data_IF_863316300330
#
_entry.id   IF_863316300330
#
_cell.length_a   1.000
_cell.length_b   1.000
_cell.length_c   1.000
_cell.angle_alpha   90.00
_cell.angle_beta   90.00
_cell.angle_gamma   90.00
#
_symmetry.space_group_name_H-M   'P 1'
#
loop_
_entity.id
_entity.type
_entity.pdbx_description
1 polymer ?
#
# COMPACT_ATOMS: atom_id res chain seq x y z
N UNK A 1 11.07 11.11 17.82
CA UNK A 1 10.68 9.76 16.85
C UNK A 1 9.34 9.32 16.60
N UNK A 2 8.96 9.47 18.15
CA UNK A 2 7.69 8.63 18.38
C UNK A 2 6.70 10.20 18.12
N UNK A 3 6.52 11.26 18.27
CA UNK A 3 5.75 12.54 17.53
C UNK A 3 5.35 12.52 16.39
N UNK A 4 6.32 11.63 15.38
CA UNK A 4 5.80 11.77 13.49
C UNK A 4 4.95 11.01 13.16
N UNK A 5 4.67 10.01 14.32
CA UNK A 5 3.51 8.78 13.70
C UNK A 5 2.20 9.03 13.83
N UNK A 6 1.85 8.97 13.06
CA UNK A 6 -0.01 9.52 12.59
C UNK A 6 -0.67 8.91 14.03
N UNK A 7 -2.00 9.24 14.20
CA UNK A 7 -2.84 8.50 15.25
C UNK A 7 -3.10 7.05 15.09
N UNK A 8 -3.38 6.65 13.49
CA UNK A 8 -3.39 5.63 13.18
C UNK A 8 -2.88 4.66 13.66
N UNK A 9 -1.39 4.51 13.23
CA UNK A 9 -0.32 4.13 13.19
C UNK A 9 0.16 3.94 14.93
N UNK A 10 0.17 4.50 15.77
CA UNK A 10 -0.18 4.76 17.12
C UNK A 10 -0.66 3.98 17.18
N UNK A 11 -2.24 3.70 17.07
CA UNK A 11 -3.13 3.09 17.57
C UNK A 11 -2.60 1.45 17.07
N UNK A 12 -2.44 0.98 15.66
CA UNK A 12 -2.13 -0.31 15.56
C UNK A 12 -0.94 -0.66 15.97
N UNK A 13 0.08 0.02 16.51
CA UNK A 13 1.78 -0.64 17.40
C UNK A 13 0.98 -0.36 18.43
N UNK A 14 0.31 -0.14 19.28
CA UNK A 14 -0.27 -0.07 20.59
C UNK A 14 -1.14 -1.53 20.61
N UNK A 15 -2.19 -2.30 19.55
CA UNK A 15 -2.31 -3.24 19.43
C UNK A 15 -1.50 -4.28 19.36
N UNK A 16 -0.67 -4.41 18.58
CA UNK A 16 0.51 -4.97 18.24
C UNK A 16 1.23 -5.25 19.49
N UNK A 17 1.55 -4.19 20.33
CA UNK A 17 2.57 -4.73 21.53
C UNK A 17 2.03 -5.61 22.68
N UNK A 18 0.29 -5.25 22.82
CA UNK A 18 -0.81 -5.88 23.69
C UNK A 18 -0.88 -7.02 23.30
N UNK A 19 0.07 -7.90 22.07
CA UNK A 19 -0.24 -9.29 21.49
C UNK A 19 1.37 -10.41 21.20
N UNK A 20 2.21 -8.86 21.89
CA UNK A 20 3.35 -9.61 21.74
C UNK A 20 3.85 -10.62 23.01
N UNK A 21 4.38 -11.72 22.34
CA UNK A 21 5.07 -12.52 23.61
C UNK A 21 6.49 -12.47 23.93
N UNK A 22 7.08 -12.32 24.72
CA UNK A 22 8.51 -12.74 25.04
C UNK A 22 8.82 -14.34 24.50
N UNK A 23 9.85 -13.87 23.61
CA UNK A 23 10.75 -14.82 22.91
C UNK A 23 12.42 -15.13 22.33
N UNK A 24 12.25 -15.88 21.89
CA UNK A 24 13.76 -15.71 20.78
C UNK A 24 13.45 -14.88 19.51
N UNK A 25 12.31 -14.54 19.21
CA UNK A 25 12.13 -13.82 18.28
C UNK A 25 12.11 -12.36 18.05
N UNK A 26 11.70 -11.90 19.56
CA UNK A 26 12.06 -11.07 20.33
C UNK A 26 13.28 -10.35 20.37
N UNK A 27 14.09 -11.07 20.65
CA UNK A 27 15.74 -10.89 20.70
C UNK A 27 16.13 -10.57 19.77
N UNK A 28 15.51 -11.31 18.34
CA UNK A 28 15.84 -11.17 16.67
C UNK A 28 15.32 -9.34 16.32
N UNK A 29 14.20 -9.83 16.95
CA UNK A 29 13.74 -7.94 16.37
C UNK A 29 14.32 -7.17 16.90
N UNK A 30 14.65 -7.00 18.08
CA UNK A 30 15.22 -5.90 18.63
C UNK A 30 16.91 -5.42 18.40
N UNK A 31 17.46 -6.38 18.26
CA UNK A 31 18.67 -6.86 17.37
C UNK A 31 18.98 -6.26 15.75
N UNK A 32 17.55 -6.62 14.84
CA UNK A 32 16.92 -6.49 13.88
C UNK A 32 17.28 -4.96 14.13
N UNK A 33 16.23 -3.97 14.43
CA UNK A 33 16.34 -3.13 14.74
C UNK A 33 17.06 -1.90 15.32
N UNK A 34 18.08 -2.25 16.24
CA UNK A 34 18.91 -1.81 16.41
C UNK A 34 19.95 -1.40 15.11
N UNK A 35 20.20 -2.42 14.84
CA UNK A 35 21.10 -2.63 13.07
C UNK A 35 20.71 -2.07 11.91
N UNK A 36 19.01 -1.83 12.14
CA UNK A 36 18.50 -0.79 11.00
C UNK A 36 18.59 0.36 11.13
N UNK A 37 18.71 0.94 12.68
CA UNK A 37 18.73 2.39 12.90
C UNK A 37 20.44 2.69 12.39
N UNK A 38 20.86 2.17 12.32
CA UNK A 38 22.73 2.26 12.56
C UNK A 38 22.56 2.28 10.19
N UNK A 39 21.98 1.15 9.79
CA UNK A 39 21.91 1.59 8.56
C UNK A 39 21.20 2.42 7.46
N UNK A 40 19.88 2.50 8.37
CA UNK A 40 19.42 3.88 8.00
C UNK A 40 20.27 5.54 7.94
N UNK A 41 20.75 5.54 9.60
CA UNK A 41 21.73 6.85 9.77
C UNK A 41 22.93 7.04 8.64
N UNK A 42 23.18 5.60 8.78
CA UNK A 42 24.62 5.65 7.56
C UNK A 42 24.42 5.55 5.86
N UNK A 43 22.90 5.64 5.71
CA UNK A 43 22.54 5.29 4.11
C UNK A 43 22.92 3.90 3.34
N UNK A 44 23.24 3.09 4.24
CA UNK A 44 24.10 1.80 3.91
C UNK A 44 23.41 1.17 2.64
N UNK A 45 24.20 0.79 1.69
CA UNK A 45 23.61 -0.07 0.54
C UNK A 45 23.43 -1.40 0.89
N UNK A 46 23.46 -2.33 2.05
CA UNK A 46 23.03 -3.40 2.69
C UNK A 46 22.75 -2.91 3.62
N UNK A 47 21.57 -3.70 3.74
CA UNK A 47 20.11 -3.40 4.33
C UNK A 47 19.78 -5.03 5.36
N UNK A 48 19.33 -4.72 6.72
CA UNK A 48 18.60 -5.41 7.22
C UNK A 48 17.51 -5.59 6.79
N UNK A 49 16.56 -6.52 7.85
CA UNK A 49 15.07 -7.05 7.31
C UNK A 49 14.21 -5.82 7.54
N UNK A 50 13.58 -5.78 6.78
CA UNK A 50 12.54 -4.27 6.93
C UNK A 50 11.72 -5.11 7.55
N UNK A 51 11.17 -4.00 8.39
CA UNK A 51 10.00 -4.57 9.85
C UNK A 51 8.86 -4.18 8.98
N UNK A 52 8.54 -3.51 7.82
CA UNK A 52 7.31 -3.99 6.94
C UNK A 52 7.23 -4.01 5.93
N UNK A 53 6.55 -5.26 5.29
CA UNK A 53 6.88 -5.34 3.39
C UNK A 53 4.91 -5.37 3.11
N UNK A 54 5.17 -5.46 1.81
CA UNK A 54 4.06 -5.36 0.96
C UNK A 54 4.47 -6.59 0.04
N UNK A 55 3.25 -7.74 0.17
CA UNK A 55 3.71 -9.13 -0.43
C UNK A 55 2.11 -8.87 -1.54
N UNK A 56 2.01 -8.84 -3.23
CA UNK A 56 1.52 -9.40 -3.91
C UNK A 56 1.13 -10.89 -3.69
N UNK A 57 -0.24 -11.07 -2.84
CA UNK A 57 -0.41 -12.35 -3.58
C UNK A 57 -1.19 -12.78 -4.90
N UNK A 58 -1.49 -11.97 -5.78
CA UNK A 58 -1.97 -11.63 -7.25
C UNK A 58 -2.43 -10.65 -7.67
N UNK A 59 -2.11 -10.58 -9.18
CA UNK A 59 -2.69 -9.18 -10.06
C UNK A 59 -3.78 -9.44 -10.40
N UNK A 60 -4.85 -10.12 -10.54
CA UNK A 60 -6.09 -10.76 -11.30
C UNK A 60 -7.08 -10.00 -10.36
N UNK A 61 -7.76 -9.48 -10.95
CA UNK A 61 -8.60 -8.13 -10.38
C UNK A 61 -10.16 -8.42 -11.60
N UNK A 62 -11.18 -8.38 -10.78
CA UNK A 62 -12.89 -8.43 -11.40
C UNK A 62 -12.63 -6.88 -11.89
N UNK A 63 -12.22 -5.86 -11.72
CA UNK A 63 -12.59 -4.42 -11.91
C UNK A 63 -11.01 -3.94 -13.70
N UNK A 64 -11.63 -2.87 -13.81
CA UNK A 64 -10.85 -1.94 -15.12
C UNK A 64 -11.06 -0.65 -14.92
N UNK A 65 -10.53 -0.38 -13.51
CA UNK A 65 -10.69 0.69 -13.25
C UNK A 65 -9.91 2.38 -13.97
N UNK A 66 -10.75 3.00 -14.48
CA UNK A 66 -9.95 4.08 -15.37
C UNK A 66 -8.38 4.63 -14.83
N UNK A 67 -8.16 4.71 -13.57
CA UNK A 67 -6.67 4.95 -13.39
C UNK A 67 -5.91 3.87 -12.55
N UNK A 68 -6.07 2.16 -12.73
CA UNK A 68 -5.86 1.72 -12.34
C UNK A 68 -4.27 1.47 -13.57
N UNK A 69 -2.85 1.28 -12.71
CA UNK A 69 -1.49 1.29 -14.01
C UNK A 69 -1.70 -0.36 -14.01
N UNK A 70 -2.41 -0.89 -14.04
CA UNK A 70 -2.49 -2.20 -14.85
C UNK A 70 -3.24 -2.04 -16.73
N UNK A 71 -4.11 -0.93 -16.47
CA UNK A 71 -4.94 -0.66 -17.70
C UNK A 71 -4.17 0.00 -18.76
N UNK A 72 -2.84 0.14 -18.15
CA UNK A 72 -1.83 1.24 -19.45
C UNK A 72 -0.97 0.31 -20.05
N UNK A 73 0.07 0.91 -20.16
CA UNK A 73 1.54 -0.01 -21.65
C UNK A 73 1.52 -0.75 -20.45
N UNK A 74 2.63 -0.40 -19.15
CA UNK A 74 3.38 -1.69 -18.50
C UNK A 74 2.68 -2.58 -17.60
N UNK A 75 1.45 -1.95 -17.27
CA UNK A 75 0.62 -3.60 -16.67
C UNK A 75 -0.36 -4.42 -17.75
N UNK A 76 -0.58 -3.74 -18.89
CA UNK A 76 -1.33 -5.06 -19.99
C UNK A 76 -0.02 -5.85 -20.28
N UNK A 77 1.77 -5.72 -20.09
CA UNK A 77 2.17 -6.66 -20.21
C UNK A 77 2.79 -7.00 -19.56
N UNK A 78 2.63 -7.45 -18.45
CA UNK A 78 2.55 -8.31 -17.04
C UNK A 78 1.75 -9.86 -17.34
N UNK A 79 2.61 -10.50 -16.61
CA UNK A 79 1.53 -11.65 -16.45
C UNK A 79 0.50 -11.91 -15.39
N UNK A 80 -0.04 -12.63 -15.57
CA UNK A 80 -1.45 -12.21 -14.49
C UNK A 80 -1.56 -14.09 -13.78
N UNK A 81 -1.93 -13.52 -12.21
CA UNK A 81 -1.84 -14.98 -11.77
C UNK A 81 -1.66 -14.39 -10.12
N UNK A 82 -1.76 -15.72 -9.40
CA UNK A 82 -1.57 -16.22 -8.10
C UNK A 82 -0.50 -16.32 -7.92
N UNK A 83 0.25 -16.00 -6.84
CA UNK A 83 1.41 -16.76 -5.83
C UNK A 83 1.28 -17.77 -5.38
N UNK A 84 1.90 -18.68 -5.81
CA UNK A 84 1.83 -20.54 -5.17
C UNK A 84 1.75 -20.21 -3.77
N UNK A 85 0.99 -20.57 -2.99
CA UNK A 85 1.42 -21.07 -1.54
C UNK A 85 1.84 -21.50 -0.47
N UNK A 86 3.07 -22.15 -1.47
CA UNK A 86 4.52 -22.45 -0.61
C UNK A 86 5.19 -21.25 -0.65
N UNK A 87 5.02 -20.57 -2.03
CA UNK A 87 6.00 -19.63 -1.90
C UNK A 87 5.33 -18.30 -1.24
N UNK A 88 4.31 -17.98 -0.76
CA UNK A 88 4.12 -17.12 0.25
C UNK A 88 4.14 -17.55 1.42
N UNK A 89 4.03 -18.89 1.80
CA UNK A 89 4.29 -19.38 3.00
C UNK A 89 6.23 -19.10 3.59
N UNK A 90 6.67 -19.64 2.28
CA UNK A 90 7.97 -19.59 2.13
C UNK A 90 8.81 -17.85 2.36
N UNK A 91 7.95 -16.91 1.87
CA UNK A 91 8.73 -15.33 1.96
C UNK A 91 8.49 -14.96 3.83
N UNK A 92 6.96 -15.39 3.28
CA UNK A 92 6.41 -15.08 5.35
C UNK A 92 7.27 -15.63 6.63
N UNK A 93 7.72 -16.64 6.23
CA UNK A 93 8.49 -17.73 7.46
C UNK A 93 10.11 -16.79 7.50
N UNK A 94 10.93 -16.36 6.27
CA UNK A 94 12.00 -15.62 6.22
C UNK A 94 11.89 -13.94 7.00
N UNK A 95 10.11 -13.67 6.74
CA UNK A 95 10.26 -12.02 7.28
C UNK A 95 9.71 -11.87 8.31
N UNK A 96 8.83 -12.99 8.38
CA UNK A 96 7.92 -12.48 9.93
C UNK A 96 8.79 -12.39 11.06
N UNK A 97 9.61 -13.34 11.32
CA UNK A 97 10.28 -12.79 12.55
C UNK A 97 10.56 -11.08 13.16
N UNK A 98 10.75 -10.19 11.72
CA UNK A 98 11.07 -8.84 12.10
C UNK A 98 9.91 -8.35 11.55
N UNK A 99 8.87 -8.75 11.05
CA UNK A 99 8.34 -7.47 10.68
C UNK A 99 7.40 -6.86 11.79
N UNK A 100 7.06 -5.74 11.70
CA UNK A 100 5.85 -4.89 12.43
C UNK A 100 4.50 -5.19 12.01
N UNK A 101 4.51 -4.86 9.95
CA UNK A 101 3.27 -5.43 9.64
C UNK A 101 3.89 -5.90 8.04
N UNK A 102 2.74 -6.73 7.29
CA UNK A 102 2.29 -7.14 6.39
C UNK A 102 0.84 -6.56 5.47
N UNK A 103 1.58 -5.74 4.60
CA UNK A 103 0.67 -5.83 3.59
C UNK A 103 0.36 -6.73 2.36
N UNK A 104 -0.80 -6.94 2.49
CA UNK A 104 -1.28 -8.43 1.49
C UNK A 104 -2.07 -7.59 0.77
N UNK A 105 -1.38 -6.89 0.09
CA UNK A 105 -2.08 -6.05 -1.15
C UNK A 105 -0.90 -5.97 -2.63
N UNK A 106 -1.79 -5.56 -3.80
CA UNK A 106 -0.94 -5.06 -5.06
C UNK A 106 -1.73 -4.84 -6.17
N UNK A 107 -1.50 -4.98 -7.73
CA UNK A 107 -2.05 -4.27 -8.17
C UNK A 107 -3.43 -5.72 -8.26
N UNK A 108 -3.77 -6.56 -7.99
CA UNK A 108 -5.12 -7.29 -7.90
C UNK A 108 -6.23 -7.02 -6.91
N UNK A 109 -6.97 -7.78 -6.78
CA UNK A 109 -8.02 -7.58 -6.26
C UNK A 109 -7.49 -8.78 -4.90
N UNK A 110 -7.43 -8.41 -3.72
CA UNK A 110 -6.79 -9.51 -2.47
C UNK A 110 -7.81 -10.18 -2.64
N UNK A 111 -9.15 -10.23 -2.09
CA UNK A 111 -9.96 -11.00 -1.44
C UNK A 111 -10.26 -12.63 -3.21
N UNK A 112 -9.63 -12.05 -4.16
CA UNK A 112 -9.66 -13.03 -5.01
C UNK A 112 -8.66 -14.08 -4.93
N UNK A 113 -7.76 -14.01 -4.31
CA UNK A 113 -6.72 -14.59 -4.05
C UNK A 113 -7.31 -16.08 -3.43
N UNK A 114 -6.99 -17.68 -3.50
CA UNK A 114 -7.96 -18.51 -3.52
C UNK A 114 -7.29 -18.97 -2.04
N UNK A 115 -6.45 -18.85 -1.43
CA UNK A 115 -5.62 -19.51 -0.11
C UNK A 115 -5.59 -18.18 0.89
N UNK A 116 -6.01 -16.81 0.71
CA UNK A 116 -6.41 -16.19 1.62
C UNK A 116 -6.83 -16.36 2.65
N UNK A 117 -7.51 -16.98 3.63
CA UNK A 117 -7.35 -17.32 4.68
C UNK A 117 -6.48 -18.24 5.38
N UNK A 118 -5.54 -19.05 4.71
CA UNK A 118 -5.13 -19.73 4.81
C UNK A 118 -3.89 -19.14 5.32
N UNK A 119 -3.55 -18.26 4.68
CA UNK A 119 -2.35 -17.33 5.00
C UNK A 119 -2.72 -16.46 6.07
N UNK A 120 -3.49 -15.66 5.87
CA UNK A 120 -3.46 -15.12 7.09
C UNK A 120 -3.68 -15.68 8.58
N UNK A 121 -4.20 -16.96 8.51
CA UNK A 121 -4.31 -18.08 10.06
C UNK A 121 -2.38 -18.45 9.83
N UNK A 122 -2.02 -18.35 8.98
CA UNK A 122 -0.68 -19.02 8.96
C UNK A 122 0.34 -18.14 9.81
N UNK A 123 0.08 -16.48 9.13
CA UNK A 123 1.00 -15.42 9.66
C UNK A 123 0.68 -15.09 11.30
N UNK A 124 -0.92 -15.33 11.27
CA UNK A 124 -1.45 -14.96 12.86
C UNK A 124 -1.25 -16.24 14.06
N UNK A 125 -1.07 -17.43 13.85
CA UNK A 125 -0.70 -18.44 14.38
C UNK A 125 0.99 -18.52 14.82
N UNK A 126 1.91 -17.60 13.77
CA UNK A 126 2.92 -17.74 14.10
C UNK A 126 3.37 -16.77 15.25
N UNK A 127 2.97 -15.22 14.56
CA UNK A 127 3.30 -13.91 14.90
C UNK A 127 2.07 -13.31 15.24
N UNK A 128 0.77 -13.34 16.14
CA UNK A 128 -0.19 -12.82 16.70
C UNK A 128 -0.08 -11.17 16.43
N UNK A 129 1.01 -11.03 16.82
CA UNK A 129 1.47 -9.01 16.95
C UNK A 129 1.89 -8.74 15.35
N UNK A 130 1.78 -9.32 14.89
CA UNK A 130 2.21 -8.29 13.02
C UNK A 130 1.01 -7.68 12.93
N UNK A 131 0.82 -6.87 12.37
CA UNK A 131 0.25 -5.93 11.72
C UNK A 131 -0.36 -6.54 10.28
N UNK A 132 -1.42 -7.15 10.21
CA UNK A 132 -1.90 -7.37 8.77
C UNK A 132 -2.87 -6.14 8.08
N UNK A 133 -2.61 -6.19 7.21
CA UNK A 133 -3.52 -5.18 6.10
C UNK A 133 -4.04 -6.12 4.56
N UNK A 134 -4.85 -5.72 4.05
CA UNK A 134 -5.49 -5.78 3.20
C UNK A 134 -6.31 -4.92 2.36
N UNK A 135 -6.02 -4.48 0.63
CA UNK A 135 -6.93 -4.00 0.28
C UNK A 135 -7.99 -4.28 -0.78
N UNK A 136 -9.28 -3.66 -0.84
CA UNK A 136 -10.35 -4.75 -1.60
C UNK A 136 -11.25 -3.10 -2.01
N UNK A 137 -11.61 -3.80 -3.14
CA UNK A 137 -12.48 -2.43 -3.87
C UNK A 137 -13.96 -2.70 -3.48
N UNK A 138 -13.95 -4.09 -2.56
CA UNK A 138 -15.68 -4.19 -1.87
C UNK A 138 -16.58 -4.41 -3.10
N UNK A 139 -16.16 -4.89 -4.15
CA UNK A 139 -17.23 -5.47 -5.14
C UNK A 139 -17.05 -6.74 -6.11
N UNK A 140 -17.91 -7.64 -5.92
CA UNK A 140 -17.98 -8.70 -6.58
C UNK A 140 -19.40 -9.71 -5.66
N UNK A 141 -19.97 -10.59 -6.50
CA UNK A 141 -20.88 -11.56 -6.06
C UNK A 141 -20.27 -12.41 -4.69
N UNK A 142 -21.17 -12.13 -3.93
CA UNK A 142 -20.57 -13.31 -2.82
C UNK A 142 -18.91 -12.69 -2.11
N UNK A 143 -19.12 -11.05 -1.76
CA UNK A 143 -18.11 -10.42 -1.31
C UNK A 143 -18.36 -10.69 0.45
N UNK A 144 -19.44 -10.89 1.48
CA UNK A 144 -19.32 -10.85 2.28
C UNK A 144 -18.79 -12.61 3.05
N UNK A 145 -19.01 -13.72 2.16
CA UNK A 145 -19.03 -15.24 2.05
C UNK A 145 -17.28 -15.25 2.40
N UNK A 146 -17.09 -14.01 1.58
CA UNK A 146 -15.18 -14.28 1.60
C UNK A 146 -14.82 -13.41 2.92
N UNK A 147 -15.34 -12.05 2.77
CA UNK A 147 -15.15 -11.35 3.73
C UNK A 147 -14.38 -11.77 5.42
N UNK A 148 -15.74 -11.97 5.41
CA UNK A 148 -16.21 -12.57 6.79
C UNK A 148 -15.60 -13.42 7.82
N UNK A 149 -14.98 -14.85 7.27
CA UNK A 149 -13.89 -15.49 7.64
C UNK A 149 -12.84 -14.84 7.57
N UNK A 150 -12.12 -13.97 7.18
CA UNK A 150 -11.01 -13.14 7.22
C UNK A 150 -10.83 -12.04 8.53
N UNK A 151 -12.01 -11.54 8.78
CA UNK A 151 -12.36 -10.59 10.01
C UNK A 151 -11.02 -10.64 11.19
N UNK A 152 -11.65 -11.79 12.10
CA UNK A 152 -10.61 -12.43 13.10
C UNK A 152 -8.79 -11.96 12.72
N UNK A 153 -8.37 -12.63 11.81
CA UNK A 153 -7.02 -12.26 11.45
C UNK A 153 -6.40 -11.18 10.59
N UNK A 154 -6.90 -9.78 10.48
CA UNK A 154 -7.06 -8.92 10.00
C UNK A 154 -6.71 -7.52 11.20
N UNK A 155 -5.75 -6.63 11.23
CA UNK A 155 -6.00 -5.41 11.43
C UNK A 155 -6.24 -4.27 10.77
N UNK A 156 -6.15 -4.53 9.90
CA UNK A 156 -6.17 -3.16 8.77
C UNK A 156 -7.30 -3.62 7.88
N UNK A 157 -8.26 -2.89 7.08
CA UNK A 157 -8.98 -2.93 6.07
C UNK A 157 -8.77 -1.81 5.40
N UNK A 158 -8.65 -1.79 4.10
CA UNK A 158 -8.53 -0.29 2.78
C UNK A 158 -9.56 -1.02 1.89
N UNK A 159 -10.52 0.28 1.98
CA UNK A 159 -11.61 0.10 1.12
C UNK A 159 -10.93 1.37 -0.48
N UNK A 160 -11.25 0.72 -1.66
CA UNK A 160 -10.45 1.62 -2.39
C UNK A 160 -11.57 2.29 -2.88
N UNK A 161 -12.06 3.68 -2.52
CA UNK A 161 -13.12 4.46 -2.83
C UNK A 161 -13.05 5.45 -3.71
N UNK A 162 -13.12 5.83 -5.17
CA UNK A 162 -12.28 6.79 -5.66
C UNK A 162 -13.62 7.76 -6.22
N UNK A 163 -14.86 7.71 -5.25
CA UNK A 163 -15.91 8.94 -5.32
C UNK A 163 -17.33 8.24 -5.05
N UNK A 164 -18.10 9.07 -4.76
CA UNK A 164 -19.23 9.00 -4.81
C UNK A 164 -20.51 8.59 -5.43
N UNK A 165 -21.81 7.27 -5.70
CA UNK A 165 -22.35 7.59 -6.66
C UNK A 165 -21.56 7.45 -7.70
N UNK A 166 -22.44 8.24 -8.75
CA UNK A 166 -21.76 8.67 -10.03
C UNK A 166 -20.53 8.43 -10.84
N UNK A 167 -19.79 9.32 -10.10
CA UNK A 167 -18.38 9.75 -9.99
C UNK A 167 -17.58 8.11 -9.40
N UNK A 168 -18.40 7.41 -8.38
CA UNK A 168 -17.40 6.20 -8.54
C UNK A 168 -17.60 5.22 -9.60
N UNK A 169 -18.86 4.93 -10.03
CA UNK A 169 -19.04 4.02 -11.30
C UNK A 169 -18.85 4.60 -12.47
N UNK A 170 -18.17 5.80 -12.75
CA UNK A 170 -17.49 6.08 -13.85
C UNK A 170 -16.12 5.99 -13.85
N UNK A 171 -15.74 5.84 -12.59
CA UNK A 171 -14.27 6.01 -12.54
C UNK A 171 -13.93 4.29 -12.30
N UNK A 172 -14.74 3.72 -11.86
CA UNK A 172 -15.16 2.11 -11.89
C UNK A 172 -15.74 1.11 -12.50
N UNK A 173 -16.20 1.31 -13.66
CA UNK A 173 -16.63 0.62 -14.57
C UNK A 173 -17.94 -0.64 -14.48
N UNK A 174 -18.50 -0.62 -14.66
CA UNK A 174 -19.33 -1.86 -14.47
C UNK A 174 -19.41 -2.43 -12.90
N UNK A 175 -19.38 -1.18 -12.15
CA UNK A 175 -20.01 -1.06 -10.26
C UNK A 175 -21.33 -0.33 -10.11
N UNK A 176 -21.69 -0.70 -9.41
CA UNK A 176 -22.71 -0.21 -8.69
C UNK A 176 -22.06 0.30 -6.80
N UNK A 177 -22.35 1.56 -7.20
CA UNK A 177 -21.67 2.35 -5.54
C UNK A 177 -22.66 2.13 -4.18
N UNK A 178 -24.30 1.49 -4.67
CA UNK A 178 -24.99 1.28 -3.44
C UNK A 178 -24.12 -0.14 -2.86
N UNK A 179 -24.03 -1.32 -4.10
CA UNK A 179 -23.70 -2.49 -3.39
C UNK A 179 -21.96 -2.35 -2.59
N UNK A 180 -21.31 -1.68 -2.84
CA UNK A 180 -20.19 -1.17 -2.40
C UNK A 180 -20.26 -0.71 -1.26
N UNK A 181 -21.15 -0.16 -1.07
CA UNK A 181 -21.67 1.03 0.21
C UNK A 181 -22.42 0.40 1.03
N UNK A 182 -23.23 -0.61 0.89
CA UNK A 182 -23.76 -1.51 1.87
C UNK A 182 -22.78 -2.76 2.10
N UNK A 183 -21.68 -3.12 1.43
CA UNK A 183 -20.76 -4.54 1.92
C UNK A 183 -19.73 -3.42 2.75
N UNK A 184 -19.40 -1.74 2.41
CA UNK A 184 -18.36 -1.20 3.41
C UNK A 184 -19.03 -1.36 4.80
N UNK A 185 -20.61 -0.41 4.77
CA UNK A 185 -20.81 -0.77 6.08
C UNK A 185 -21.23 -2.37 7.10
N UNK A 186 -21.67 -3.04 6.48
CA UNK A 186 -21.65 -4.11 6.94
C UNK A 186 -20.48 -4.81 7.47
N UNK A 187 -19.18 -4.64 7.01
CA UNK A 187 -18.14 -4.74 6.99
C UNK A 187 -17.28 -3.81 8.47
N UNK A 188 -17.87 -3.02 8.22
CA UNK A 188 -17.15 -1.68 9.23
C UNK A 188 -18.15 -2.44 10.82
N UNK A 189 -19.05 -2.11 10.70
CA UNK A 189 -20.39 -2.58 11.75
C UNK A 189 -19.86 -4.09 12.34
N UNK A 190 -19.70 -5.00 11.40
CA UNK A 190 -19.39 -6.54 11.96
C UNK A 190 -17.88 -6.16 13.09
N UNK A 191 -16.77 -5.60 12.63
CA UNK A 191 -15.40 -5.93 12.80
C UNK A 191 -14.84 -4.59 13.45
N UNK A 192 -15.38 -4.15 14.97
CA UNK A 192 -15.14 -3.14 15.56
C UNK A 192 -13.46 -2.84 16.03
N UNK A 193 -12.83 -3.96 15.85
CA UNK A 193 -11.33 -4.47 16.17
C UNK A 193 -10.10 -3.67 14.87
N UNK A 194 -10.92 -3.88 13.72
CA UNK A 194 -10.14 -3.46 13.05
C UNK A 194 -10.38 -2.06 12.28
N UNK A 195 -8.78 -1.61 12.20
CA UNK A 195 -9.03 -0.18 11.53
C UNK A 195 -9.30 -0.22 10.05
N UNK A 196 -10.32 0.52 9.35
CA UNK A 196 -11.32 0.89 8.53
C UNK A 196 -10.40 2.26 7.90
N UNK A 197 -10.02 1.83 6.69
CA UNK A 197 -9.45 3.26 5.88
C UNK A 197 -10.18 3.23 4.85
N UNK A 198 -10.46 4.30 3.99
CA UNK A 198 -10.77 4.72 2.20
C UNK A 198 -9.55 5.19 1.52
N UNK A 199 -9.07 4.34 0.86
CA UNK A 199 -7.87 5.00 -0.23
C UNK A 199 -8.52 5.62 -1.51
N UNK A 200 -8.51 6.76 -1.81
CA UNK A 200 -9.02 7.43 -3.13
C UNK A 200 -7.92 7.78 -4.00
N UNK A 201 -8.25 7.46 -5.16
CA UNK A 201 -6.68 7.82 -6.03
C UNK A 201 -7.35 9.24 -6.62
N UNK A 202 -6.92 10.08 -6.69
CA UNK A 202 -7.18 11.31 -7.24
C UNK A 202 -6.33 11.72 -8.78
N UNK A 203 -7.28 11.86 -9.26
CA UNK A 203 -7.48 12.12 -10.72
C UNK A 203 -7.95 13.45 -11.08
N UNK A 204 -7.78 13.91 -12.71
CA UNK A 204 -8.83 15.54 -12.74
C UNK A 204 -10.47 14.97 -13.45
N UNK A 205 -11.14 13.51 -12.98
CA UNK A 205 -12.62 13.30 -12.73
C UNK A 205 -12.68 13.25 -12.01
N UNK A 206 -12.22 12.86 -10.79
CA UNK A 206 -12.96 13.34 -8.82
C UNK A 206 -12.28 13.88 -8.20
N UNK A 207 -11.70 14.77 -8.31
CA UNK A 207 -11.13 15.13 -6.97
C UNK A 207 -12.07 16.55 -6.17
N UNK A 208 -13.09 16.59 -7.14
CA UNK A 208 -14.00 17.51 -6.99
C UNK A 208 -14.92 16.29 -5.70
N UNK A 209 -14.62 15.48 -6.18
CA UNK A 209 -15.88 14.42 -5.09
C UNK A 209 -15.26 13.92 -3.53
N UNK A 210 -14.04 14.69 -3.58
CA UNK A 210 -13.28 14.11 -1.85
C UNK A 210 -14.37 14.78 -1.07
N UNK A 211 -14.47 15.76 -1.04
CA UNK A 211 -15.56 16.15 0.09
C UNK A 211 -16.82 15.36 0.23
N UNK A 212 -17.36 14.75 -0.73
CA UNK A 212 -18.26 13.76 -0.74
C UNK A 212 -17.62 12.38 -0.08
N UNK A 213 -16.17 11.66 -0.58
CA UNK A 213 -15.63 10.89 0.50
C UNK A 213 -15.62 11.14 1.95
N UNK A 214 -14.99 12.50 2.18
CA UNK A 214 -14.82 12.75 3.16
C UNK A 214 -16.26 12.42 4.43
N UNK A 215 -17.02 12.82 3.67
CA UNK A 215 -18.63 12.92 4.59
C UNK A 215 -19.07 11.20 4.38
N UNK A 216 -18.99 10.64 3.10
CA UNK A 216 -19.11 9.02 3.56
C UNK A 216 -18.26 8.40 4.68
N UNK A 217 -16.64 9.08 4.53
CA UNK A 217 -16.01 7.94 5.60
C UNK A 217 -16.93 8.74 7.01
N UNK A 218 -17.30 9.55 7.27
CA UNK A 218 -17.77 10.04 8.56
C UNK A 218 -19.21 9.28 8.94
N UNK A 219 -19.98 8.86 7.82
CA UNK A 219 -21.14 8.77 7.55
C UNK A 219 -21.22 7.13 8.18
N UNK A 220 -20.21 6.76 8.09
CA UNK A 220 -19.64 5.11 8.10
C UNK A 220 -18.92 4.97 9.29
N UNK A 221 -18.73 5.59 10.46
CA UNK A 221 -17.22 5.36 11.17
C UNK A 221 -15.84 5.12 10.81
N UNK A 222 -15.47 5.66 9.69
CA UNK A 222 -14.61 4.96 8.74
C UNK A 222 -13.54 6.46 9.53
N UNK A 223 -12.63 6.53 10.16
CA UNK A 223 -11.72 7.82 10.95
C UNK A 223 -10.43 7.52 10.00
N UNK A 224 -10.29 7.35 9.04
CA UNK A 224 -8.94 7.30 8.58
C UNK A 224 -9.58 7.35 6.53
N UNK A 225 -8.85 8.52 6.26
CA UNK A 225 -9.33 8.92 4.86
C UNK A 225 -7.61 9.13 3.82
N UNK A 226 -7.42 7.92 3.16
CA UNK A 226 -6.08 8.07 2.53
C UNK A 226 -6.29 8.86 0.90
N UNK A 227 -5.91 10.11 0.64
CA UNK A 227 -5.92 10.82 -0.52
C UNK A 227 -4.24 10.72 -1.54
N UNK A 228 -4.19 10.42 -2.62
CA UNK A 228 -3.14 9.95 -3.11
C UNK A 228 -3.44 10.54 -4.53
N UNK A 229 -2.50 11.12 -5.24
CA UNK A 229 -2.04 11.77 -6.37
C UNK A 229 -2.17 10.15 -7.27
N UNK A 230 -3.06 10.05 -8.41
CA UNK A 230 -2.36 9.04 -9.30
C UNK A 230 -1.15 8.55 -9.88
N UNK A 231 -0.43 7.38 -9.66
CA UNK A 231 0.97 7.57 -10.47
C UNK A 231 0.70 7.45 -12.00
N UNK A 232 1.33 9.07 -11.93
CA UNK A 232 1.68 9.24 -13.40
C UNK A 232 2.91 8.97 -13.84
N UNK A 233 3.91 8.11 -12.93
CA UNK A 233 4.86 7.52 -13.07
C UNK A 233 4.96 6.22 -14.06
N UNK A 234 3.37 5.71 -13.29
CA UNK A 234 2.79 4.68 -14.53
C UNK A 234 2.52 4.47 -15.49
N UNK A 235 1.91 6.19 -16.32
CA UNK A 235 1.01 6.08 -17.29
C UNK A 235 2.29 7.87 -18.26
N UNK A 236 3.40 7.01 -18.92
CA UNK A 236 4.01 8.14 -19.44
C UNK A 236 3.46 9.07 -20.26
N UNK A 237 2.51 8.69 -20.86
CA UNK A 237 1.45 9.40 -22.05
C UNK A 237 0.66 10.28 -21.12
N UNK A 238 0.25 10.26 -20.21
CA UNK A 238 -0.62 10.95 -19.63
C UNK A 238 0.19 11.73 -18.03
N UNK A 239 1.33 12.01 -18.42
CA UNK A 239 1.73 12.17 -16.87
C UNK A 239 2.07 14.09 -16.70
N UNK A 240 2.82 14.17 -17.80
CA UNK A 240 2.68 15.78 -17.99
C UNK A 240 1.55 16.71 -17.37
N UNK A 241 0.30 15.54 -18.23
CA UNK A 241 -1.01 17.14 -18.44
C UNK A 241 -1.68 16.84 -17.06
N UNK A 242 -1.09 16.17 -15.74
CA UNK A 242 -1.28 15.44 -14.15
C UNK A 242 -0.71 16.10 -13.87
N UNK A 243 0.84 16.09 -13.66
CA UNK A 243 1.82 16.83 -13.15
C UNK A 243 1.07 18.37 -12.90
N UNK A 244 0.78 18.85 -14.26
CA UNK A 244 0.62 20.53 -14.62
C UNK A 244 -0.65 20.80 -13.72
N UNK A 245 -1.49 19.37 -13.31
CA UNK A 245 -3.11 19.94 -12.54
C UNK A 245 -2.70 19.40 -11.48
N UNK A 246 -1.96 18.84 -10.94
CA UNK A 246 -1.66 18.95 -9.51
C UNK A 246 -0.71 19.97 -8.92
N UNK A 247 -0.06 20.83 -9.78
CA UNK A 247 0.60 22.17 -9.46
C UNK A 247 -0.33 23.56 -9.69
N UNK A 248 -1.75 23.13 -10.03
CA UNK A 248 -2.18 24.33 -10.19
C UNK A 248 -3.17 24.91 -9.16
N UNK A 249 -3.44 25.83 -8.81
CA UNK A 249 -3.74 26.34 -8.05
C UNK A 249 -5.31 25.95 -7.46
N UNK A 250 -6.41 25.65 -8.29
CA UNK A 250 -7.71 25.08 -8.33
C UNK A 250 -7.58 23.71 -7.39
N UNK A 251 -6.11 22.82 -7.54
CA UNK A 251 -6.16 22.02 -6.82
C UNK A 251 -5.43 21.76 -5.47
N UNK A 252 -4.67 22.91 -5.01
CA UNK A 252 -4.12 23.02 -4.53
C UNK A 252 -5.40 23.68 -3.09
N UNK A 253 -5.91 24.61 -3.61
CA UNK A 253 -7.46 25.10 -2.96
C UNK A 253 -8.55 23.66 -2.28
N UNK A 254 -8.55 23.69 -3.45
CA UNK A 254 -9.33 22.24 -3.40
C UNK A 254 -8.90 21.20 -2.03
N UNK A 255 -7.50 20.75 -2.37
CA UNK A 255 -6.98 20.25 -1.05
C UNK A 255 -7.41 20.65 0.37
N UNK A 256 -6.83 22.09 0.14
CA UNK A 256 -7.16 22.71 2.01
C UNK A 256 -8.04 22.56 2.14
N UNK A 257 -9.45 23.09 1.38
CA UNK A 257 -10.76 23.03 1.76
C UNK A 257 -10.94 21.58 2.19
N UNK A 258 -10.81 20.43 1.56
CA UNK A 258 -10.71 19.20 1.81
C UNK A 258 -10.61 19.11 3.65
N UNK A 259 -9.07 19.35 3.86
CA UNK A 259 -8.57 19.28 4.77
C UNK A 259 -9.28 20.17 5.70
N UNK A 260 -9.86 21.04 5.47
CA UNK A 260 -10.81 22.27 6.44
C UNK A 260 -12.08 21.00 7.06
N UNK A 261 -12.86 20.84 5.51
CA UNK A 261 -13.89 20.17 6.22
C UNK A 261 -13.35 18.56 6.84
N UNK A 262 -12.60 17.94 6.66
CA UNK A 262 -12.30 17.18 7.63
C UNK A 262 -11.95 17.60 9.44
N UNK A 263 -10.89 18.32 9.34
CA UNK A 263 -11.08 18.80 10.58
C UNK A 263 -12.39 19.13 11.76
N UNK A 264 -13.49 19.56 10.50
CA UNK A 264 -14.87 19.48 11.54
C UNK A 264 -15.70 17.78 12.50
N UNK A 265 -14.80 17.35 11.66
CA UNK A 265 -15.23 15.85 12.19
C UNK A 265 -13.99 15.52 13.64
N UNK A 266 -14.37 15.43 14.67
CA UNK A 266 -13.51 15.05 15.87
C UNK A 266 -12.56 13.87 15.65
N UNK A 267 -13.14 12.69 15.01
CA UNK A 267 -12.53 11.37 14.72
C UNK A 267 -11.93 10.85 13.45
N UNK A 268 -12.23 11.86 12.61
CA UNK A 268 -11.56 11.77 11.34
C UNK A 268 -10.06 12.23 10.81
N UNK A 269 -9.15 11.20 10.35
CA UNK A 269 -8.05 11.81 10.01
C UNK A 269 -7.61 11.71 8.37
N UNK A 270 -7.51 12.87 7.74
CA UNK A 270 -7.39 12.61 6.44
C UNK A 270 -5.78 12.92 6.04
N UNK A 271 -5.02 11.57 5.39
CA UNK A 271 -3.38 11.72 5.16
C UNK A 271 -3.48 11.99 3.17
N UNK A 272 -2.49 12.17 2.90
CA UNK A 272 -1.85 12.51 1.83
C UNK A 272 -2.44 13.64 1.32
N UNK A 273 -2.82 13.97 -0.04
CA UNK A 273 -3.04 15.39 -0.36
C UNK A 273 -1.83 16.15 -0.87
N UNK A 274 -1.43 15.28 -1.00
CA UNK A 274 0.23 16.06 -1.37
C UNK A 274 0.30 15.81 -2.83
N UNK A 275 0.90 17.22 -3.54
CA UNK A 275 1.28 17.47 -4.92
C UNK A 275 2.58 17.52 -4.93
N UNK A 276 3.17 17.13 -6.09
CA UNK A 276 4.24 17.37 -6.73
C UNK A 276 4.98 18.38 -6.04
N UNK A 277 6.14 19.01 -5.48
CA UNK A 277 6.72 20.03 -5.53
C UNK A 277 7.21 20.67 -6.32
N UNK A 278 7.45 21.60 -6.54
CA UNK A 278 8.25 22.27 -7.76
C UNK A 278 9.38 22.21 -8.02
N UNK A 279 9.78 20.81 -8.42
CA UNK A 279 11.26 20.61 -9.29
C UNK A 279 12.45 20.00 -7.67
N UNK A 280 12.17 20.33 -6.37
CA UNK A 280 12.91 20.12 -5.16
C UNK A 280 13.19 18.06 -5.44
N UNK A 281 14.45 17.31 -4.98
CA UNK A 281 14.18 16.42 -5.20
C UNK A 281 14.21 16.14 -3.51
N UNK A 282 13.19 15.22 -3.47
CA UNK A 282 12.87 14.44 -2.29
C UNK A 282 13.57 13.13 -1.96
N UNK A 283 13.95 13.10 -0.83
CA UNK A 283 14.42 11.11 -0.16
C UNK A 283 13.42 10.55 -0.04
N UNK A 284 13.72 9.57 -0.71
CA UNK A 284 12.44 8.66 -0.90
C UNK A 284 13.19 7.20 0.30
N UNK A 285 12.41 7.03 1.14
CA UNK A 285 13.18 5.75 1.94
C UNK A 285 12.63 3.99 1.09
N UNK A 286 11.77 4.21 0.37
CA UNK A 286 10.86 3.16 -0.14
C UNK A 286 12.18 1.68 -0.31
N UNK A 287 13.51 1.94 -1.18
CA UNK A 287 14.45 0.94 -1.41
C UNK A 287 15.39 0.47 0.04
N UNK A 288 14.66 1.01 0.61
CA UNK A 288 15.45 0.44 2.02
C UNK A 288 14.22 -0.29 3.00
N UNK A 289 13.23 0.55 3.53
CA UNK A 289 12.30 -0.09 4.40
C UNK A 289 10.90 -0.87 3.94
N UNK A 290 10.92 -0.73 2.67
CA UNK A 290 9.27 -0.95 1.73
C UNK A 290 9.45 -1.85 1.14
N UNK A 291 10.28 -3.85 0.90
CA UNK A 291 9.71 -4.13 -0.50
C UNK A 291 8.45 -4.51 -0.53
N UNK A 292 8.54 -4.82 -2.22
CA UNK A 292 7.38 -4.98 -2.59
C UNK A 292 7.63 -6.38 -3.52
N UNK A 293 7.17 -7.61 -3.02
CA UNK A 293 7.36 -8.50 -4.03
C UNK A 293 6.00 -8.92 -4.60
N UNK A 294 6.13 -9.38 -5.91
CA UNK A 294 4.76 -9.50 -7.08
C UNK A 294 4.69 -11.08 -6.79
N UNK A 295 3.36 -11.26 -7.36
CA UNK A 295 3.31 -12.65 -6.95
C UNK A 295 3.77 -13.69 -7.95
N UNK A 296 4.88 -13.73 -9.12
CA UNK A 296 5.58 -14.04 -9.61
C UNK A 296 7.18 -14.14 -9.17
N UNK A 297 7.08 -13.68 -7.38
CA UNK A 297 7.98 -13.99 -6.65
C UNK A 297 9.02 -12.14 -7.16
N UNK A 298 9.21 -11.77 -8.30
CA UNK A 298 9.73 -10.80 -8.39
C UNK A 298 10.28 -9.55 -7.45
N UNK A 299 11.02 -9.01 -6.68
CA UNK A 299 11.24 -8.17 -5.80
C UNK A 299 11.75 -6.88 -6.36
N UNK A 300 10.51 -6.08 -7.00
CA UNK A 300 10.71 -4.05 -7.12
C UNK A 300 10.66 -2.87 -6.44
N UNK A 301 11.34 -1.94 -6.43
CA UNK A 301 12.40 -1.18 -6.13
C UNK A 301 10.73 -0.43 -5.23
N UNK A 302 9.93 -0.20 -5.70
CA UNK A 302 8.69 0.36 -5.34
C UNK A 302 7.06 -0.36 -5.61
N UNK A 303 6.25 0.22 -4.78
CA UNK A 303 4.84 -0.16 -4.97
C UNK A 303 4.29 1.15 -5.62
N UNK A 304 5.08 1.80 -5.98
CA UNK A 304 4.10 3.05 -7.21
C UNK A 304 4.69 3.23 -8.67
N UNK A 305 5.49 2.17 -9.28
CA UNK A 305 6.11 1.45 -10.25
C UNK A 305 6.13 -0.54 -9.84
N UNK A 306 4.89 -1.10 -9.42
CA UNK A 306 5.09 -2.09 -9.46
C UNK A 306 5.46 -3.61 -10.47
N UNK A 307 6.07 -2.88 -11.63
CA UNK A 307 6.34 -3.52 -12.81
C UNK A 307 7.84 -4.32 -13.18
N UNK A 308 8.43 -5.59 -12.79
CA UNK A 308 9.15 -6.30 -12.99
C UNK A 308 9.80 -6.11 -14.08
N UNK A 309 9.16 -6.14 -15.14
CA UNK A 309 10.10 -6.18 -16.78
C UNK A 309 10.47 -4.77 -16.62
N UNK A 310 10.10 -3.01 -15.88
CA UNK A 310 10.78 -2.15 -15.75
C UNK A 310 12.27 -2.24 -15.08
N UNK A 311 11.58 -2.74 -14.04
CA UNK A 311 13.19 -2.93 -12.96
C UNK A 311 12.92 -4.06 -11.69
N UNK A 312 13.66 -4.82 -11.53
CA UNK A 312 13.80 -5.70 -10.51
C UNK A 312 14.61 -6.17 -10.06
N UNK A 313 15.08 -6.24 -8.77
CA UNK A 313 16.31 -6.77 -8.54
C UNK A 313 17.23 -8.32 -8.34
N UNK A 314 15.92 -9.01 -8.70
CA UNK A 314 15.66 -10.65 -8.69
C UNK A 314 14.67 -11.30 -8.41
N UNK A 315 14.61 -12.36 -8.25
CA UNK A 315 13.49 -13.21 -8.14
C UNK A 315 13.41 -14.31 -6.50
N UNK A 316 12.57 -13.73 -5.73
CA UNK A 316 13.04 -14.88 -4.51
C UNK A 316 12.58 -16.05 -4.32
N UNK A 317 11.90 -16.21 -5.35
CA UNK A 317 11.71 -17.69 -5.38
C UNK A 317 12.88 -18.48 -6.33
N UNK A 318 13.72 -18.24 -6.51
CA UNK A 318 14.99 -18.61 -7.62
C UNK A 318 16.18 -18.12 -6.89
N UNK A 319 16.44 -16.65 -6.52
CA UNK A 319 17.54 -16.28 -6.20
C UNK A 319 18.14 -16.03 -4.22
N UNK A 320 17.97 -17.04 -4.15
CA UNK A 320 18.30 -17.73 -2.50
C UNK A 320 17.27 -16.46 -1.07
N UNK A 321 15.95 -16.32 -2.16
CA UNK A 321 15.01 -15.64 -0.43
C UNK A 321 14.93 -13.81 -1.12
N UNK A 322 14.07 -13.78 0.06
CA UNK A 322 13.89 -12.50 0.29
C UNK A 322 15.47 -11.28 0.72
N UNK A 323 16.00 -11.73 1.44
CA UNK A 323 17.46 -10.89 1.99
C UNK A 323 18.51 -11.35 1.10
N UNK A 324 18.55 -12.37 0.23
CA UNK A 324 19.65 -12.42 -0.77
C UNK A 324 19.48 -11.55 -2.19
N UNK A 325 18.43 -11.32 -2.20
CA UNK A 325 17.42 -10.82 -3.81
C UNK A 325 17.59 -9.09 -2.98
N UNK A 326 17.09 -8.46 -1.89
CA UNK A 326 17.38 -7.66 -1.33
C UNK A 326 18.88 -6.88 -0.64
N UNK A 327 19.84 -7.51 -1.05
CA UNK A 327 21.11 -7.44 -0.90
C UNK A 327 21.96 -7.92 -2.32
N UNK A 328 21.09 -8.19 -3.08
CA UNK A 328 21.89 -8.22 -4.65
C UNK A 328 22.46 -7.00 -5.19
N UNK A 329 23.75 -7.32 -5.90
CA UNK A 329 24.40 -6.16 -6.70
C UNK A 329 23.82 -5.53 -7.24
N UNK A 330 22.11 -5.83 -7.99
CA UNK A 330 21.51 -4.71 -8.55
C UNK A 330 20.62 -3.71 -7.69
N UNK A 331 20.39 -4.31 -6.08
CA UNK A 331 19.80 -3.92 -5.64
C UNK A 331 20.91 -2.49 -4.53
N UNK A 332 22.25 -3.10 -4.58
CA UNK A 332 22.81 -1.68 -3.65
C UNK A 332 23.72 -1.38 -4.81
N UNK A 333 23.70 -1.49 -5.95
CA UNK A 333 24.16 -0.06 -7.25
C UNK A 333 22.91 0.72 -7.28
N UNK A 334 21.78 0.30 -6.98
CA UNK A 334 20.50 1.22 -6.81
C UNK A 334 20.37 2.50 -5.84
N UNK A 335 20.54 1.46 -4.57
CA UNK A 335 20.69 2.91 -3.39
C UNK A 335 22.48 3.57 -3.51
N UNK A 336 23.30 3.34 -4.35
CA UNK A 336 24.41 3.87 -4.29
C UNK A 336 24.02 5.10 -5.30
N UNK A 337 22.99 4.89 -6.09
CA UNK A 337 22.71 6.61 -6.54
C UNK A 337 21.95 7.60 -6.23
N UNK A 338 20.97 6.89 -5.13
CA UNK A 338 20.54 7.33 -4.07
C UNK A 338 21.24 8.27 -3.20
N UNK A 339 22.39 7.28 -2.46
CA UNK A 339 23.62 8.15 -1.26
C UNK A 339 23.87 9.35 -2.16
N UNK A 340 24.32 9.65 -3.44
CA UNK A 340 24.77 10.75 -4.27
C UNK A 340 23.66 11.81 -4.49
N UNK A 341 23.06 11.34 -4.06
CA UNK A 341 21.56 12.48 -4.03
C UNK A 341 21.40 12.47 -5.40
N UNK A 342 21.22 11.59 -6.19
CA UNK A 342 21.02 11.49 -7.54
C UNK A 342 19.67 10.48 -7.81
N UNK A 343 18.42 10.60 -8.35
CA UNK A 343 17.37 9.74 -8.94
C UNK A 343 17.81 8.55 -9.89
N UNK A 344 17.82 7.41 -9.45
CA UNK A 344 18.01 6.72 -10.22
C UNK A 344 16.88 6.86 -11.07
N UNK A 345 17.23 6.73 -12.88
CA UNK A 345 16.62 6.79 -13.73
C UNK A 345 15.24 6.40 -14.06
N UNK A 346 15.22 4.98 -13.18
CA UNK A 346 13.81 4.37 -12.65
C UNK A 346 12.97 5.36 -12.11
N UNK A 347 13.15 6.42 -11.13
CA UNK A 347 12.79 6.95 -10.47
C UNK A 347 11.92 8.35 -10.78
N UNK A 348 12.51 8.71 -12.28
CA UNK A 348 12.39 9.51 -13.09
C UNK A 348 10.42 9.55 -13.56
N UNK A 349 9.79 10.75 -13.01
CA UNK A 349 8.81 10.99 -13.63
C UNK A 349 7.76 10.72 -12.40
N UNK A 350 8.56 10.28 -11.53
CA UNK A 350 7.86 10.36 -10.00
C UNK A 350 7.26 11.41 -9.14
N UNK A 351 6.25 11.26 -8.43
CA UNK A 351 5.67 12.46 -8.22
C UNK A 351 5.90 13.23 -6.53
N UNK A 352 7.41 11.81 -5.86
CA UNK A 352 7.68 12.08 -5.20
C UNK A 352 9.35 12.57 -5.18
N UNK A 353 9.92 12.10 -6.42
CA UNK A 353 10.92 12.50 -7.33
C UNK A 353 10.95 13.63 -8.50
N UNK A 354 11.33 14.62 -8.71
CA UNK A 354 10.93 15.48 -9.88
C UNK A 354 10.72 15.25 -11.07
N UNK A 355 10.10 15.95 -11.48
CA UNK A 355 9.84 15.53 -13.13
C UNK A 355 11.04 16.26 -14.22
#
# INVERSE_FOLDING_TARGET
>A
MFERLNSRRRKLLWRAFKRTRLNVDMLRYIANRLRMLWHNKNKSTVVCHPTNAMIELGNVCNLHCLMCPREYQYGKEMDKGFMPLDKAKAIIDEMLPYMDSIGLTGLGETLLYPHLLEVLKYIKKRKPSVIVTISTNAHFKGYWEKMQPLLPYLDNVQFSVDGVGEVYETIRPNTCFEEISANIEKTVYSAKHIQFMLNFVISKLNYKDMFNVVEFANKNNIHYVNFNCMSIASMPEKSRSYYLFFQSDEFKETCEEVRRQAAAFDDLEVTGLQYPDNGQFHDCNFPWEYPYITWDGYYVPCCGKPFPKLLNFGNVFTDGGVMAVLNSKKAQAFRVLWQKNSAPPFCHNCQLVNF
#
